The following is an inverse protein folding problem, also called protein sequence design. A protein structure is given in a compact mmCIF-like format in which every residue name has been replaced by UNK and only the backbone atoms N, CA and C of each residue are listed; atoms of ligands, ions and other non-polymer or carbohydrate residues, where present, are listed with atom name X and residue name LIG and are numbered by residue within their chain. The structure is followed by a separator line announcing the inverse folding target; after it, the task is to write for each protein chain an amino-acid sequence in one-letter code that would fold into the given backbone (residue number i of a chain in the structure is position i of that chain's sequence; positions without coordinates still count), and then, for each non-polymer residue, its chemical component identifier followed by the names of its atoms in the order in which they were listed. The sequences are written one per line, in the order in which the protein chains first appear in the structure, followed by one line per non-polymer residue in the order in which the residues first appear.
data_IF_422774354145
#
_entry.id   IF_422774354145
#
_cell.length_a   1.000
_cell.length_b   1.000
_cell.length_c   1.000
_cell.angle_alpha   90.00
_cell.angle_beta   90.00
_cell.angle_gamma   90.00
#
_symmetry.space_group_name_H-M   'P 1'
#
loop_
_entity.id
_entity.type
_entity.pdbx_description
1 polymer ?
#
# COMPACT_ATOMS: atom_id res chain seq x y z
N UNK A 1 -30.13 -18.74 -2.71
CA UNK A 1 -28.80 -18.59 -3.60
C UNK A 1 -28.31 -16.77 -4.02
N UNK A 2 -26.82 -16.82 -3.91
CA UNK A 2 -26.46 -15.18 -4.19
C UNK A 2 -26.95 -14.46 -3.89
N UNK A 3 -28.77 -14.10 -3.95
CA UNK A 3 -29.52 -12.91 -2.59
C UNK A 3 -29.18 -13.63 -1.18
N UNK A 4 -29.38 -14.56 -0.91
CA UNK A 4 -29.02 -15.41 0.59
C UNK A 4 -28.01 -15.28 0.66
N UNK A 5 -26.56 -15.12 -0.05
CA UNK A 5 -25.70 -14.89 0.64
C UNK A 5 -25.03 -13.33 0.77
N UNK A 6 -25.17 -12.55 -0.02
CA UNK A 6 -25.70 -11.04 0.54
C UNK A 6 -26.16 -10.99 2.09
N UNK A 7 -27.56 -11.16 1.67
CA UNK A 7 -28.21 -11.36 2.91
C UNK A 7 -27.49 -11.73 4.16
N UNK A 8 -26.82 -12.58 4.34
CA UNK A 8 -26.18 -13.53 5.45
C UNK A 8 -24.96 -12.89 5.18
N UNK A 9 -24.47 -11.95 4.25
CA UNK A 9 -23.17 -11.56 4.40
C UNK A 9 -23.31 -10.29 5.14
N UNK A 10 -24.21 -9.61 5.20
CA UNK A 10 -25.11 -8.10 5.90
C UNK A 10 -25.20 -8.59 7.05
N UNK A 11 -25.19 -9.62 7.76
CA UNK A 11 -25.49 -10.08 9.27
C UNK A 11 -24.31 -9.96 9.94
N UNK A 12 -23.39 -9.26 9.20
CA UNK A 12 -22.21 -9.31 9.86
C UNK A 12 -21.69 -7.76 9.79
N UNK A 13 -22.99 -6.87 9.76
CA UNK A 13 -22.41 -5.33 9.17
C UNK A 13 -23.52 -4.81 10.16
N UNK A 14 -23.02 -3.38 10.80
CA UNK A 14 -24.16 -2.64 11.49
C UNK A 14 -25.05 -1.61 10.73
N UNK A 15 -24.40 -1.77 9.13
CA UNK A 15 -25.26 -0.74 8.44
C UNK A 15 -25.99 -1.63 7.03
N UNK A 16 -27.11 -0.51 6.76
CA UNK A 16 -27.50 -1.47 5.06
C UNK A 16 -26.69 -1.28 4.00
N UNK A 17 -25.67 -1.08 4.56
CA UNK A 17 -24.77 -0.94 3.06
C UNK A 17 -23.87 -2.37 3.00
N UNK A 18 -23.61 -2.98 1.57
CA UNK A 18 -22.51 -4.24 1.85
C UNK A 18 -21.50 -4.02 0.85
N UNK A 19 -20.62 -4.02 0.93
CA UNK A 19 -19.29 -3.86 0.33
C UNK A 19 -19.20 -5.62 -0.50
N UNK A 20 -19.09 -5.98 -1.28
CA UNK A 20 -18.70 -6.92 -1.95
C UNK A 20 -17.56 -7.44 -2.62
N UNK A 21 -16.36 -7.75 -2.38
CA UNK A 21 -15.20 -7.51 -3.65
C UNK A 21 -16.10 -8.80 -4.69
N UNK A 22 -15.86 -8.10 -6.03
CA UNK A 22 -15.86 -9.25 -7.21
C UNK A 22 -14.19 -8.81 -8.30
N UNK A 23 -13.13 -9.96 -7.56
CA UNK A 23 -12.08 -9.79 -8.09
C UNK A 23 -11.38 -11.16 -7.79
N UNK A 24 -9.79 -11.52 -7.59
CA UNK A 24 -9.24 -12.62 -7.77
C UNK A 24 -8.01 -12.09 -7.92
N UNK A 25 -6.84 -12.82 -7.46
CA UNK A 25 -5.76 -13.14 -8.22
C UNK A 25 -5.35 -12.53 -9.41
N UNK A 26 -4.82 -11.81 -10.52
CA UNK A 26 -4.41 -11.67 -11.65
C UNK A 26 -5.77 -11.48 -12.41
N UNK A 27 -7.25 -11.44 -12.16
CA UNK A 27 -8.21 -11.49 -12.71
C UNK A 27 -8.54 -10.25 -13.95
N UNK A 28 -9.64 -9.87 -14.52
CA UNK A 28 -10.02 -9.24 -15.69
C UNK A 28 -8.54 -8.90 -16.70
N UNK A 29 -8.12 -9.61 -17.08
CA UNK A 29 -7.07 -9.87 -18.18
C UNK A 29 -7.55 -10.11 -19.56
N UNK A 30 -8.70 -10.63 -19.73
CA UNK A 30 -9.61 -10.52 -21.39
C UNK A 30 -10.53 -9.88 -20.92
N UNK A 31 -10.80 -9.56 -22.09
CA UNK A 31 -11.91 -8.72 -22.54
C UNK A 31 -13.02 -9.66 -22.96
N UNK A 32 -12.95 -11.05 -22.93
CA UNK A 32 -14.05 -12.09 -22.77
C UNK A 32 -14.20 -12.49 -21.45
N UNK A 33 -13.79 -12.52 -20.55
CA UNK A 33 -13.79 -12.58 -19.21
C UNK A 33 -14.81 -11.38 -18.39
N UNK A 34 -14.19 -10.15 -18.82
CA UNK A 34 -14.84 -8.96 -18.68
C UNK A 34 -16.12 -8.90 -18.59
N UNK A 35 -16.37 -9.26 -19.79
CA UNK A 35 -17.26 -9.18 -21.08
C UNK A 35 -18.67 -10.44 -20.10
N UNK A 36 -18.17 -11.93 -19.78
CA UNK A 36 -19.03 -12.54 -19.15
C UNK A 36 -18.88 -12.47 -17.69
N UNK A 37 -18.51 -11.67 -17.13
CA UNK A 37 -18.54 -11.06 -15.53
C UNK A 37 -19.46 -10.32 -15.80
N UNK A 38 -19.67 -9.07 -16.12
CA UNK A 38 -20.14 -8.35 -16.70
C UNK A 38 -21.79 -8.08 -17.01
N UNK A 39 -21.86 -8.87 -18.06
CA UNK A 39 -23.32 -9.37 -19.06
C UNK A 39 -24.51 -10.45 -18.02
N UNK A 40 -23.31 -11.20 -16.98
CA UNK A 40 -24.12 -12.07 -16.04
C UNK A 40 -24.72 -11.19 -14.35
N UNK A 41 -23.78 -10.50 -14.33
CA UNK A 41 -23.84 -9.50 -12.90
C UNK A 41 -25.06 -8.36 -13.40
N UNK A 42 -25.09 -7.78 -14.62
CA UNK A 42 -26.40 -6.42 -14.85
C UNK A 42 -27.59 -7.90 -15.12
N UNK A 43 -27.42 -8.97 -15.77
CA UNK A 43 -29.02 -9.83 -15.12
C UNK A 43 -29.31 -10.06 -14.12
N UNK A 44 -28.41 -10.34 -13.07
CA UNK A 44 -28.57 -10.87 -12.06
C UNK A 44 -29.07 -9.00 -11.10
N UNK A 45 -28.69 -8.07 -11.23
CA UNK A 45 -28.89 -6.73 -10.97
C UNK A 45 -30.39 -6.35 -11.09
N UNK A 46 -30.37 -6.76 -12.65
CA UNK A 46 -32.36 -6.09 -13.13
C UNK A 46 -32.84 -7.07 -12.64
N UNK A 47 -33.06 -8.40 -12.12
CA UNK A 47 -34.10 -9.29 -11.51
C UNK A 47 -34.17 -9.17 -10.21
N UNK A 48 -32.80 -8.20 -9.25
CA UNK A 48 -32.63 -7.88 -7.60
C UNK A 48 -33.29 -6.42 -7.68
N UNK A 49 -32.99 -5.44 -8.63
CA UNK A 49 -33.56 -4.43 -8.75
C UNK A 49 -35.04 -4.35 -8.83
N UNK A 50 -35.66 -5.05 -9.97
CA UNK A 50 -37.38 -5.17 -10.22
C UNK A 50 -37.66 -5.82 -8.68
N UNK A 51 -37.31 -6.94 -8.08
CA UNK A 51 -37.94 -7.24 -6.82
C UNK A 51 -38.15 -6.71 -6.07
N UNK A 52 -39.12 -5.84 -5.45
CA UNK A 52 -39.38 -4.94 -4.71
C UNK A 52 -39.84 -5.77 -3.03
N UNK A 53 -40.05 -6.80 -3.36
CA UNK A 53 -40.27 -7.56 -2.72
C UNK A 53 -39.10 -8.09 -1.75
N UNK A 54 -37.64 -8.30 -2.34
CA UNK A 54 -36.56 -9.04 -1.61
C UNK A 54 -35.89 -6.98 -1.11
N UNK A 55 -36.48 -6.01 -1.04
CA UNK A 55 -36.17 -5.57 -0.36
C UNK A 55 -33.94 -4.83 -0.47
N UNK A 56 -34.06 -4.69 -2.06
CA UNK A 56 -32.89 -4.67 -1.64
C UNK A 56 -32.02 -3.59 -2.98
N UNK A 57 -31.00 -2.80 -3.14
CA UNK A 57 -31.00 -2.33 -4.05
C UNK A 57 -29.48 -2.76 -4.34
N UNK A 58 -28.80 -3.04 -6.20
CA UNK A 58 -28.00 -4.08 -6.43
C UNK A 58 -26.94 -3.25 -7.39
N UNK A 59 -25.91 -2.92 -7.37
CA UNK A 59 -25.05 -2.03 -8.91
C UNK A 59 -23.41 -2.13 -8.31
N UNK A 60 -22.91 -2.46 -10.05
CA UNK A 60 -21.82 -2.05 -9.45
C UNK A 60 -21.03 -0.92 -8.60
N UNK A 61 -19.82 -0.08 -7.77
CA UNK A 61 -19.47 1.08 -7.44
C UNK A 61 -17.35 0.90 -7.09
N UNK A 62 -17.16 1.71 -6.55
CA UNK A 62 -15.90 1.48 -5.72
C UNK A 62 -15.93 1.56 -4.82
N UNK A 63 -14.95 1.22 -4.08
CA UNK A 63 -14.39 0.95 -2.29
C UNK A 63 -14.74 2.86 -2.13
N UNK A 64 -14.64 3.96 -2.90
CA UNK A 64 -15.11 4.93 -2.33
C UNK A 64 -16.79 4.90 -2.67
N UNK A 65 -17.70 4.67 -3.26
CA UNK A 65 -18.61 4.54 -2.82
C UNK A 65 -19.81 3.92 -2.00
N UNK A 66 -18.97 2.65 -1.85
CA UNK A 66 -19.28 2.29 -0.41
C UNK A 66 -18.99 3.19 0.81
N UNK A 67 -17.97 3.43 1.39
CA UNK A 67 -17.08 3.84 2.45
C UNK A 67 -18.21 5.49 2.09
N UNK A 68 -18.67 6.11 1.34
CA UNK A 68 -19.28 7.11 0.95
C UNK A 68 -21.01 6.87 1.72
N UNK A 69 -21.57 6.01 1.46
CA UNK A 69 -22.66 5.72 1.56
C UNK A 69 -22.73 5.18 2.79
N UNK A 70 -21.76 3.81 4.00
CA UNK A 70 -21.95 3.96 4.45
C UNK A 70 -21.86 5.43 5.77
N UNK A 71 -21.13 6.10 5.50
CA UNK A 71 -20.74 7.79 6.37
C UNK A 71 -22.12 8.08 6.16
N UNK A 72 -22.78 8.08 4.83
CA UNK A 72 -24.06 9.09 4.71
C UNK A 72 -25.25 8.37 5.72
N UNK A 73 -24.90 6.63 6.22
CA UNK A 73 -25.61 5.80 7.32
C UNK A 73 -25.57 6.45 8.24
N UNK A 74 -24.33 6.67 8.82
CA UNK A 74 -23.74 7.50 10.32
C UNK A 74 -24.19 8.98 10.59
N UNK A 75 -24.13 9.27 9.68
CA UNK A 75 -25.12 11.19 9.63
C UNK A 75 -26.35 10.57 9.46
N UNK A 76 -27.21 10.30 8.92
CA UNK A 76 -29.14 10.13 8.89
C UNK A 76 -28.77 9.08 10.25
N UNK A 77 -28.23 9.06 10.69
CA UNK A 77 -28.83 8.37 12.06
C UNK A 77 -29.60 8.69 13.18
N UNK A 78 -30.63 8.22 14.03
CA UNK A 78 -31.40 8.84 14.84
C UNK A 78 -30.98 8.90 16.21
N UNK A 79 -29.91 8.01 16.61
CA UNK A 79 -29.86 8.01 17.92
C UNK A 79 -28.35 7.45 17.62
N UNK A 80 -27.24 8.02 19.00
CA UNK A 80 -26.19 7.82 19.04
C UNK A 80 -25.58 5.99 19.25
N UNK A 81 -26.54 5.22 19.05
CA UNK A 81 -26.21 3.37 19.11
C UNK A 81 -26.57 3.09 17.83
N UNK A 82 -27.10 3.93 16.79
CA UNK A 82 -27.45 3.68 15.64
C UNK A 82 -26.28 4.27 14.44
N UNK A 83 -25.77 5.40 14.79
CA UNK A 83 -24.68 5.62 13.78
C UNK A 83 -23.00 5.63 14.35
N UNK A 84 -23.16 4.66 16.01
CA UNK A 84 -22.00 4.45 16.91
C UNK A 84 -20.82 3.32 15.66
N UNK A 85 -20.03 3.94 15.88
CA UNK A 85 -18.59 3.07 15.29
C UNK A 85 -17.99 2.73 16.05
N UNK A 86 -17.39 1.58 17.17
CA UNK A 86 -16.84 0.71 17.28
C UNK A 86 -15.22 1.64 17.44
N UNK A 87 -15.05 1.90 18.64
CA UNK A 87 -13.27 2.17 18.95
C UNK A 87 -12.22 1.18 19.11
N UNK A 88 -11.23 1.04 18.17
CA UNK A 88 -10.51 -0.41 18.32
C UNK A 88 -9.02 0.46 18.35
N UNK A 89 -8.38 -0.31 19.37
CA UNK A 89 -6.84 -0.36 19.30
C UNK A 89 -5.79 -1.36 19.83
N UNK A 90 -4.81 -1.25 19.16
CA UNK A 90 -3.73 -2.83 18.97
C UNK A 90 -3.42 -3.21 18.04
N UNK A 91 -2.86 -4.01 17.69
CA UNK A 91 -3.00 -4.93 15.87
C UNK A 91 -3.27 -5.91 15.83
N UNK A 92 -3.31 -6.81 14.81
CA UNK A 92 -3.71 -7.84 14.41
C UNK A 92 -2.85 -8.89 13.95
N UNK A 93 -1.64 -8.92 15.04
CA UNK A 93 -0.32 -9.83 14.76
C UNK A 93 -0.46 -10.85 15.72
N UNK A 94 -0.06 -12.18 15.87
CA UNK A 94 0.63 -12.89 14.38
C UNK A 94 -0.88 -13.23 14.06
N UNK A 95 -1.07 -13.17 12.93
CA UNK A 95 -2.05 -13.69 11.71
C UNK A 95 -2.31 -15.02 11.62
N UNK A 96 -3.13 -16.19 11.83
CA UNK A 96 -3.44 -17.28 10.79
C UNK A 96 -4.58 -17.54 10.22
N UNK A 97 -4.64 -18.26 9.90
CA UNK A 97 -5.77 -19.13 8.00
C UNK A 97 -5.97 -19.74 8.77
N UNK A 98 -6.38 -20.45 9.81
CA UNK A 98 -6.91 -21.68 10.15
C UNK A 98 -5.87 -22.40 11.48
N UNK A 99 -6.85 -22.90 12.41
CA UNK A 99 -6.34 -23.64 13.52
C UNK A 99 -5.34 -23.26 14.05
N UNK A 100 -3.83 -24.00 14.04
CA UNK A 100 -2.53 -23.63 14.74
C UNK A 100 -1.63 -22.99 13.84
N UNK A 101 -2.05 -22.96 12.17
CA UNK A 101 -0.77 -22.07 11.07
C UNK A 101 -1.01 -20.86 11.40
N UNK A 102 -0.31 -20.29 12.44
CA UNK A 102 0.54 -19.16 12.50
C UNK A 102 1.12 -18.52 11.56
N UNK A 103 1.02 -17.61 10.87
CA UNK A 103 2.19 -16.96 9.52
C UNK A 103 3.26 -15.95 10.34
N UNK A 104 3.59 -16.59 11.41
CA UNK A 104 5.29 -15.83 11.98
C UNK A 104 6.21 -15.95 11.35
N UNK A 105 6.11 -17.41 10.51
CA UNK A 105 7.64 -17.48 9.71
C UNK A 105 8.42 -16.43 8.95
N UNK A 106 7.47 -15.61 8.52
CA UNK A 106 7.55 -14.59 7.48
C UNK A 106 8.63 -13.60 8.19
N UNK A 107 8.88 -13.41 9.10
CA UNK A 107 8.99 -12.58 10.10
C UNK A 107 10.50 -12.48 10.23
N UNK A 108 11.07 -13.56 9.90
CA UNK A 108 12.78 -14.27 9.58
C UNK A 108 12.75 -14.45 7.90
N UNK A 109 11.57 -15.13 7.30
CA UNK A 109 12.50 -15.15 5.87
C UNK A 109 13.37 -14.55 5.20
N UNK A 110 13.92 -15.04 4.50
CA UNK A 110 15.06 -14.41 3.98
C UNK A 110 15.90 -13.22 4.47
N UNK A 111 16.79 -12.83 5.34
CA UNK A 111 17.15 -12.28 6.67
C UNK A 111 17.86 -11.33 5.86
N UNK A 112 19.10 -11.89 4.89
CA UNK A 112 19.21 -10.74 4.28
C UNK A 112 19.30 -9.96 3.34
N UNK A 113 17.38 -9.86 2.82
CA UNK A 113 17.09 -9.19 1.99
C UNK A 113 16.60 -8.51 2.82
N UNK A 114 16.08 -8.69 4.33
CA UNK A 114 15.42 -8.01 5.23
C UNK A 114 16.16 -7.35 5.85
N UNK A 115 17.37 -7.37 5.71
CA UNK A 115 18.67 -6.46 6.51
C UNK A 115 18.96 -5.11 5.21
N UNK A 116 18.91 -5.87 4.02
CA UNK A 116 19.32 -5.07 2.87
C UNK A 116 18.33 -3.89 2.43
N UNK A 117 17.20 -4.17 2.60
CA UNK A 117 15.89 -2.90 3.10
C UNK A 117 16.20 -2.07 4.21
N UNK A 118 16.76 -2.35 4.98
CA UNK A 118 17.24 -1.33 6.06
C UNK A 118 18.81 -0.79 5.76
N UNK A 119 19.16 -0.88 4.82
CA UNK A 119 20.42 -0.43 4.52
C UNK A 119 20.34 0.47 3.40
N UNK A 120 19.30 0.11 2.26
CA UNK A 120 18.49 0.75 1.49
C UNK A 120 17.75 2.33 1.40
N UNK A 121 17.16 1.72 2.51
CA UNK A 121 16.18 3.02 3.63
C UNK A 121 16.90 4.18 4.29
N UNK A 122 18.44 3.68 4.75
CA UNK A 122 19.19 4.73 4.80
C UNK A 122 20.01 5.38 3.98
N UNK A 123 20.11 4.84 2.92
CA UNK A 123 20.90 5.25 1.83
C UNK A 123 19.60 6.19 1.10
N UNK A 124 18.74 5.92 1.34
CA UNK A 124 17.93 6.59 -0.19
C UNK A 124 17.38 7.87 1.16
N UNK A 125 17.15 7.78 2.32
CA UNK A 125 17.06 8.88 3.03
C UNK A 125 18.47 10.03 3.35
N UNK A 126 19.55 9.62 3.45
CA UNK A 126 20.60 10.19 3.33
C UNK A 126 21.18 10.66 1.78
N UNK A 127 20.56 10.07 0.82
CA UNK A 127 20.75 10.86 -0.57
C UNK A 127 19.80 11.79 -0.50
N UNK A 128 18.35 11.61 -0.37
CA UNK A 128 17.55 12.89 -0.38
C UNK A 128 17.97 13.98 0.10
N UNK A 129 18.15 13.85 1.69
CA UNK A 129 18.37 14.65 2.15
C UNK A 129 20.30 15.77 1.44
N UNK A 130 20.75 15.10 1.49
CA UNK A 130 22.34 15.66 0.63
C UNK A 130 21.64 15.98 -0.54
N UNK A 131 21.06 15.68 -1.20
CA UNK A 131 20.79 16.33 -2.55
C UNK A 131 19.62 17.75 -2.70
N UNK A 132 18.86 17.91 -1.48
CA UNK A 132 17.51 18.65 -1.14
C UNK A 132 18.95 20.35 -0.90
N UNK A 133 19.66 19.68 0.55
CA UNK A 133 20.74 20.62 0.68
C UNK A 133 21.67 21.32 -0.18
N UNK A 134 21.94 20.31 -1.55
CA UNK A 134 22.84 20.82 -2.22
C UNK A 134 21.87 21.68 -3.58
N UNK A 135 21.00 21.47 -3.76
CA UNK A 135 20.10 22.08 -4.29
C UNK A 135 19.77 23.08 -3.71
N UNK A 136 19.94 23.94 -2.29
CA UNK A 136 19.42 24.47 -1.37
C UNK A 136 20.75 25.52 -1.39
N UNK A 137 21.85 25.14 -2.34
CA UNK A 137 22.93 26.18 -1.80
C UNK A 137 23.17 26.67 -3.93
N UNK A 138 22.48 26.60 -4.35
CA UNK A 138 21.94 26.74 -6.11
C UNK A 138 22.40 26.11 -7.06
N UNK A 139 22.41 24.74 -6.01
CA UNK A 139 22.81 24.24 -7.34
C UNK A 139 22.55 23.62 -8.58
N UNK A 140 22.21 24.27 -9.53
CA UNK A 140 21.01 24.01 -10.10
C UNK A 140 21.70 23.71 -11.82
N UNK A 141 22.46 22.86 -12.25
CA UNK A 141 23.27 22.22 -13.03
C UNK A 141 22.30 21.30 -14.06
N UNK A 142 22.77 21.11 -15.23
CA UNK A 142 21.90 19.66 -15.84
C UNK A 142 22.07 18.27 -15.48
N UNK A 143 23.27 18.21 -14.77
CA UNK A 143 23.15 16.88 -13.93
C UNK A 143 22.57 16.31 -13.07
N UNK A 144 22.24 17.70 -12.25
CA UNK A 144 20.83 17.64 -10.81
C UNK A 144 19.65 17.22 -11.54
N UNK A 145 19.11 17.09 -12.56
CA UNK A 145 18.04 16.33 -13.51
C UNK A 145 18.31 14.57 -13.75
N UNK A 146 19.46 14.78 -13.78
CA UNK A 146 20.03 13.10 -14.03
C UNK A 146 19.95 12.44 -12.61
N UNK A 147 20.55 12.96 -11.42
CA UNK A 147 20.98 12.97 -10.27
C UNK A 147 19.55 12.49 -9.58
N UNK A 148 18.25 13.14 -9.67
CA UNK A 148 16.84 13.38 -9.58
C UNK A 148 16.31 11.98 -10.03
N UNK A 149 16.89 12.03 -11.01
CA UNK A 149 16.72 10.61 -11.45
C UNK A 149 17.26 9.51 -10.87
N UNK A 150 17.91 9.58 -10.59
CA UNK A 150 18.02 8.13 -9.89
C UNK A 150 17.89 7.99 -8.79
N UNK A 151 17.58 9.43 -7.74
CA UNK A 151 16.49 9.26 -7.03
C UNK A 151 15.45 8.39 -6.71
N UNK A 152 14.62 8.87 -8.01
CA UNK A 152 13.03 8.27 -8.29
C UNK A 152 13.33 6.99 -8.89
N UNK A 153 14.42 6.50 -9.49
CA UNK A 153 14.81 4.99 -9.46
C UNK A 153 15.01 4.14 -8.15
N UNK A 154 15.67 4.62 -7.22
CA UNK A 154 16.03 4.49 -6.11
C UNK A 154 14.89 4.14 -5.22
N UNK A 155 14.05 5.22 -5.28
CA UNK A 155 12.58 5.35 -4.41
C UNK A 155 11.84 4.32 -5.35
N UNK A 156 11.60 3.78 -5.93
CA UNK A 156 10.94 3.17 -7.07
C UNK A 156 11.00 1.55 -6.45
N UNK A 157 12.14 1.12 -6.57
CA UNK A 157 13.09 0.06 -6.03
C UNK A 157 12.94 -0.70 -4.79
N UNK A 158 12.85 0.76 -4.09
CA UNK A 158 12.66 0.53 -2.74
C UNK A 158 11.28 0.00 -2.34
N UNK A 159 10.49 0.90 -2.67
CA UNK A 159 8.90 0.95 -2.91
C UNK A 159 8.50 -0.32 -3.24
N UNK A 160 9.19 -0.84 -4.70
CA UNK A 160 8.35 -2.13 -5.10
C UNK A 160 8.92 -3.37 -4.06
N UNK A 161 10.34 -3.04 -3.06
CA UNK A 161 10.83 -4.40 -2.28
C UNK A 161 9.22 -4.22 -0.74
N UNK A 162 8.57 -3.14 -0.92
CA UNK A 162 7.48 -3.16 -0.06
C UNK A 162 6.28 -4.15 0.00
N UNK A 163 6.06 -4.35 -1.25
CA UNK A 163 5.04 -5.28 -1.53
C UNK A 163 5.29 -6.97 -0.32
N UNK A 164 4.15 -7.24 -0.39
CA UNK A 164 3.37 -7.95 0.29
C UNK A 164 4.15 -9.46 0.30
N UNK A 165 4.95 -9.95 -0.77
CA UNK A 165 5.68 -11.33 -1.32
C UNK A 165 7.01 -10.71 -1.12
N UNK A 166 7.61 -9.21 -1.05
CA UNK A 166 9.29 -8.77 -1.03
C UNK A 166 10.27 -8.97 -0.12
N UNK A 167 9.45 -7.80 0.91
CA UNK A 167 9.92 -7.58 2.38
C UNK A 167 9.75 -8.79 3.46
N UNK A 168 8.93 -9.76 2.84
CA UNK A 168 8.36 -10.86 3.62
C UNK A 168 8.96 -12.04 3.37
N UNK A 169 9.49 -12.03 2.03
CA UNK A 169 10.37 -13.09 1.64
C UNK A 169 9.75 -14.61 1.10
N UNK A 170 8.46 -14.23 0.81
CA UNK A 170 7.68 -15.25 0.33
C UNK A 170 7.66 -15.26 -1.05
N UNK A 171 7.95 -14.60 -1.80
CA UNK A 171 8.25 -14.76 -3.13
C UNK A 171 9.30 -15.79 -3.62
N UNK A 172 9.14 -16.66 -4.89
CA UNK A 172 10.07 -17.82 -5.44
C UNK A 172 10.80 -16.81 -5.83
N UNK A 173 12.44 -18.12 -5.46
CA UNK A 173 13.98 -17.56 -5.75
C UNK A 173 14.21 -16.41 -6.89
N UNK A 174 13.33 -16.84 -7.79
CA UNK A 174 14.41 -15.85 -9.00
C UNK A 174 13.70 -14.47 -9.18
N UNK A 175 12.18 -14.50 -8.19
CA UNK A 175 11.65 -13.41 -7.91
C UNK A 175 12.37 -12.36 -6.59
N UNK A 176 13.27 -13.04 -5.55
CA UNK A 176 13.77 -12.35 -4.94
C UNK A 176 15.27 -12.18 -5.43
N UNK A 177 15.51 -12.33 -5.75
CA UNK A 177 16.98 -12.36 -6.76
C UNK A 177 16.81 -10.86 -7.70
N UNK A 178 15.76 -11.01 -8.88
CA UNK A 178 15.06 -9.67 -9.45
C UNK A 178 14.91 -8.89 -8.44
N UNK A 179 14.31 -8.30 -6.90
CA UNK A 179 14.40 -7.71 -5.85
C UNK A 179 15.75 -7.39 -5.34
N UNK A 180 16.72 -8.13 -5.42
CA UNK A 180 17.69 -8.49 -5.20
C UNK A 180 18.75 -7.37 -5.90
N UNK A 181 18.83 -7.50 -7.16
CA UNK A 181 18.88 -6.81 -8.27
C UNK A 181 18.84 -5.02 -7.97
N UNK A 182 17.74 -4.97 -8.61
CA UNK A 182 16.96 -3.89 -8.17
C UNK A 182 16.80 -2.90 -6.59
N UNK A 183 17.38 -3.12 -5.64
CA UNK A 183 17.87 -2.81 -4.56
C UNK A 183 19.44 -2.36 -4.37
N UNK A 184 20.37 -3.53 -4.90
CA UNK A 184 21.64 -3.09 -5.44
C UNK A 184 22.15 -2.13 -6.42
N UNK A 185 20.98 -1.81 -7.95
CA UNK A 185 21.12 -0.54 -8.53
C UNK A 185 20.43 0.65 -7.82
N UNK A 186 19.76 0.61 -6.77
CA UNK A 186 18.75 1.87 -5.61
C UNK A 186 20.40 1.90 -5.02
N UNK A 187 20.91 1.00 -4.55
CA UNK A 187 22.17 1.91 -3.44
C UNK A 187 23.28 2.26 -4.38
N UNK A 188 23.58 1.68 -5.29
CA UNK A 188 24.73 2.53 -6.24
C UNK A 188 24.02 3.84 -6.93
N UNK A 189 22.75 3.86 -6.95
CA UNK A 189 22.19 4.93 -7.65
C UNK A 189 22.11 5.96 -6.12
N UNK A 190 21.65 5.38 -5.18
CA UNK A 190 21.55 6.55 -3.83
C UNK A 190 23.54 6.83 -3.70
N UNK A 191 24.14 6.12 -3.45
CA UNK A 191 25.68 6.13 -3.66
C UNK A 191 26.35 7.57 -4.62
N UNK A 192 25.64 7.31 -5.63
CA UNK A 192 26.39 8.66 -7.11
C UNK A 192 25.88 9.58 -6.37
N UNK A 193 24.08 10.01 -6.07
CA UNK A 193 23.78 11.33 -5.62
C UNK A 193 24.57 11.09 -4.12
N UNK A 194 24.61 11.13 -3.40
CA UNK A 194 25.49 11.11 -2.12
C UNK A 194 26.85 11.47 -2.42
N UNK A 195 27.36 11.24 -3.15
CA UNK A 195 29.08 11.70 -3.85
C UNK A 195 29.07 13.15 -4.07
N UNK A 196 27.89 13.16 -5.52
CA UNK A 196 27.53 14.57 -6.18
C UNK A 196 26.98 15.47 -5.40
N UNK A 197 26.29 15.59 -4.05
CA UNK A 197 25.83 16.44 -3.36
C UNK A 197 26.94 16.40 -2.53
N UNK A 198 27.50 15.49 -1.34
CA UNK A 198 28.86 16.11 -0.87
C UNK A 198 29.74 16.72 -1.58
N UNK A 199 30.07 16.63 -2.67
CA UNK A 199 31.21 17.25 -3.19
C UNK A 199 30.66 18.86 -3.79
N UNK A 200 29.38 19.02 -4.31
CA UNK A 200 29.32 20.54 -4.20
C UNK A 200 28.84 21.38 -2.77
N UNK A 201 28.65 20.38 -1.31
CA UNK A 201 28.31 20.74 -0.18
C UNK A 201 29.50 21.44 0.16
N UNK A 202 30.87 20.60 0.23
CA UNK A 202 32.03 20.66 1.05
C UNK A 202 33.19 21.58 -0.25
N UNK A 203 32.67 21.59 -1.57
CA UNK A 203 33.49 22.69 -2.34
C UNK A 203 33.72 24.28 -1.79
N UNK A 204 33.27 24.70 -0.81
CA UNK A 204 33.80 26.26 -0.38
C UNK A 204 34.38 26.11 1.01
N UNK A 205 34.27 24.22 1.59
CA UNK A 205 35.56 24.87 2.65
C UNK A 205 36.74 24.31 1.90
N UNK A 206 36.71 23.46 0.75
CA UNK A 206 38.27 23.51 -0.06
C UNK A 206 38.86 24.69 -0.56
N UNK A 207 38.05 25.53 -1.17
CA UNK A 207 38.72 26.51 -1.24
C UNK A 207 39.53 27.59 -0.52
N UNK A 208 38.86 27.28 0.76
CA UNK A 208 39.01 27.95 2.20
C UNK A 208 40.47 27.38 2.96
N UNK A 209 40.16 26.13 3.57
CA UNK A 209 41.08 25.11 3.86
C UNK A 209 42.01 24.59 3.01
N UNK A 210 42.58 25.01 1.52
CA UNK A 210 43.52 24.09 0.98
C UNK A 210 44.86 24.63 1.59
N UNK A 211 45.05 25.91 2.10
CA UNK A 211 45.87 26.24 2.92
C UNK A 211 46.60 25.59 3.85
N UNK A 212 45.37 24.57 4.78
CA UNK A 212 45.91 23.27 6.43
C UNK A 212 45.09 22.54 5.76
N UNK A 213 46.35 21.53 6.09
CA UNK A 213 45.81 19.97 6.41
C UNK A 213 45.19 18.93 5.49
N UNK A 214 45.51 17.38 5.53
CA UNK A 214 45.30 15.97 4.58
C UNK A 214 43.96 15.75 5.34
N UNK A 215 43.64 14.49 4.20
CA UNK A 215 42.32 13.97 4.81
C UNK A 215 42.33 12.90 5.76
N UNK A 216 41.62 12.43 6.47
CA UNK A 216 41.68 11.40 7.11
C UNK A 216 39.89 10.85 6.98
N UNK A 217 39.82 9.94 6.44
CA UNK A 217 38.62 9.55 6.75
C UNK A 217 37.99 7.95 7.69
N UNK A 218 37.13 8.69 8.66
CA UNK A 218 37.06 7.82 9.67
C UNK A 218 35.65 7.47 9.61
N UNK A 219 35.43 5.99 9.44
CA UNK A 219 33.60 5.53 8.99
C UNK A 219 33.18 4.94 10.62
N UNK A 220 32.42 5.77 11.50
CA UNK A 220 31.88 5.93 12.49
C UNK A 220 30.99 4.71 12.33
N UNK A 221 30.26 3.44 12.82
CA UNK A 221 28.98 3.23 13.38
C UNK A 221 28.20 3.28 14.49
N UNK A 222 27.53 4.21 14.25
CA UNK A 222 26.59 3.87 14.97
C UNK A 222 25.17 3.08 15.73
N UNK A 223 25.04 2.84 16.66
CA UNK A 223 24.13 1.48 17.24
C UNK A 223 23.51 2.27 18.35
N UNK A 224 21.70 1.71 18.30
CA UNK A 224 21.13 2.15 19.63
C UNK A 224 19.97 0.82 19.32
N UNK A 225 19.44 0.85 20.65
CA UNK A 225 18.53 -0.35 21.53
C UNK A 225 17.32 0.01 21.11
N UNK A 226 16.43 -1.04 21.13
CA UNK A 226 15.02 -0.96 21.59
C UNK A 226 14.33 -1.44 22.85
N UNK A 227 12.99 -0.41 23.21
CA UNK A 227 12.22 -0.93 24.13
C UNK A 227 10.77 -1.55 23.81
N UNK A 228 10.39 -2.19 24.36
CA UNK A 228 8.91 -2.83 24.27
C UNK A 228 8.35 -2.27 25.24
N UNK A 229 6.75 -2.65 25.24
CA UNK A 229 5.77 -2.72 25.96
C UNK A 229 4.57 -3.38 25.56
N UNK A 230 3.26 -3.46 25.88
CA UNK A 230 2.50 -4.57 25.91
C UNK A 230 1.60 -4.25 26.80
N UNK A 231 -0.15 -4.99 27.00
CA UNK A 231 -0.76 -5.93 26.46
C UNK A 231 -2.19 -5.25 25.80
N UNK A 232 -3.07 -6.35 25.40
CA UNK A 232 -4.56 -6.87 25.04
C UNK A 232 -5.55 -6.42 26.11
N UNK A 233 -6.87 -5.94 25.15
CA UNK A 233 -8.16 -6.80 25.73
C UNK A 233 -8.85 -7.14 24.58
N UNK A 234 -9.84 -7.82 24.43
CA UNK A 234 -11.05 -8.30 23.89
C UNK A 234 -12.47 -7.95 24.41
N UNK A 235 -13.99 -8.13 23.64
CA UNK A 235 -14.45 -9.27 22.98
C UNK A 235 -15.46 -8.65 22.31
N UNK A 236 -16.37 -9.63 20.88
CA UNK A 236 -17.35 -9.50 20.70
C UNK A 236 -18.01 -9.02 20.53
N UNK A 237 -19.26 -9.22 19.88
CA UNK A 237 -20.42 -8.45 18.77
C UNK A 237 -21.99 -8.93 18.62
N UNK A 238 -22.90 -8.32 18.01
CA UNK A 238 -24.23 -9.13 18.57
C UNK A 238 -24.97 -8.06 16.84
N UNK A 239 -25.76 -9.11 16.57
CA UNK A 239 -26.44 -8.84 15.53
C UNK A 239 -27.04 -7.19 15.34
N UNK A 240 -28.63 -7.83 14.07
CA UNK A 240 -28.66 -6.53 13.17
C UNK A 240 -29.95 -6.67 12.37
N UNK A 241 -30.57 -5.17 12.27
CA UNK A 241 -31.43 -4.56 12.01
C UNK A 241 -31.96 -4.87 10.03
N UNK A 242 -32.76 -4.56 10.27
CA UNK A 242 -33.78 -4.97 8.64
C UNK A 242 -34.12 -3.63 8.24
N UNK A 243 -32.71 -3.22 7.42
CA UNK A 243 -33.05 -1.93 6.36
C UNK A 243 -32.69 -2.54 5.13
N UNK A 244 -33.28 -1.50 3.67
CA UNK A 244 -33.31 -1.73 2.17
C UNK A 244 -31.41 -1.73 1.98
N UNK A 245 -31.19 -2.71 1.87
CA UNK A 245 -29.73 -3.52 1.44
C UNK A 245 -28.86 -2.52 0.59
N UNK A 246 -28.11 -2.03 0.25
CA UNK A 246 -27.46 -1.42 -0.86
C UNK A 246 -26.01 -2.16 -0.90
N UNK A 247 -25.63 -3.26 -2.09
CA UNK A 247 -25.00 -3.48 -2.36
C UNK A 247 -24.23 -3.02 -3.51
N UNK A 248 -22.99 -2.93 -3.34
CA UNK A 248 -21.65 -2.67 -4.15
C UNK A 248 -20.73 -3.89 -4.34
N UNK A 249 -20.74 -3.92 -5.82
CA UNK A 249 -19.66 -4.93 -6.08
C UNK A 249 -18.87 -4.25 -6.57
N UNK A 250 -17.52 -4.33 -6.36
CA UNK A 250 -16.33 -3.52 -6.77
C UNK A 250 -15.52 -4.53 -7.79
N UNK A 251 -15.81 -4.33 -9.24
CA UNK A 251 -14.57 -4.84 -10.08
C UNK A 251 -13.50 -4.46 -9.58
N UNK A 252 -12.16 -4.99 -9.56
CA UNK A 252 -10.98 -4.59 -9.58
C UNK A 252 -10.79 -4.19 -11.20
N UNK A 253 -10.54 -2.79 -11.43
CA UNK A 253 -10.62 -2.46 -12.78
C UNK A 253 -10.24 -2.88 -14.11
N UNK A 254 -10.21 -3.24 -14.69
CA UNK A 254 -9.54 -3.49 -16.24
C UNK A 254 -8.67 -2.40 -16.51
N UNK A 255 -7.93 -2.85 -17.41
CA UNK A 255 -6.44 -1.80 -17.90
C UNK A 255 -7.72 -0.62 -18.82
N UNK A 256 -8.30 0.27 -18.30
CA UNK A 256 -8.95 1.32 -18.64
C UNK A 256 -7.78 1.74 -19.49
N UNK A 257 -7.73 1.66 -21.51
CA UNK A 257 -7.08 2.66 -22.08
C UNK A 257 -7.94 3.76 -22.44
N UNK A 258 -7.96 5.05 -21.65
CA UNK A 258 -8.79 6.03 -21.52
C UNK A 258 -7.81 6.96 -23.35
N UNK A 259 -8.67 6.86 -23.92
CA UNK A 259 -9.07 7.85 -25.21
C UNK A 259 -9.45 9.79 -24.68
N UNK A 260 -7.95 9.53 -24.35
CA UNK A 260 -7.35 11.23 -23.62
C UNK A 260 -7.80 11.65 -22.13
N UNK A 261 -6.61 12.28 -21.54
CA UNK A 261 -6.62 12.93 -20.04
C UNK A 261 -6.90 12.14 -18.80
N UNK A 262 -5.93 12.87 -17.87
CA UNK A 262 -5.79 12.77 -16.58
C UNK A 262 -5.78 11.18 -16.09
N UNK A 263 -5.03 10.08 -16.53
CA UNK A 263 -5.06 9.10 -15.89
C UNK A 263 -3.66 9.12 -15.07
N UNK A 264 -3.81 9.37 -13.51
CA UNK A 264 -2.74 9.42 -12.82
C UNK A 264 -3.33 8.79 -11.45
N UNK A 265 -3.39 7.65 -10.95
CA UNK A 265 -3.32 6.69 -9.75
C UNK A 265 -2.57 5.44 -9.88
N UNK A 266 -1.59 4.98 -9.32
CA UNK A 266 -0.72 3.30 -8.98
C UNK A 266 -1.92 3.28 -7.79
N UNK A 267 -2.27 1.71 -8.04
CA UNK A 267 -2.47 1.06 -7.09
C UNK A 267 -1.28 -0.31 -7.01
N UNK A 268 -0.67 -0.52 -5.37
CA UNK A 268 0.04 -1.35 -5.60
C UNK A 268 -0.84 -2.16 -4.38
N UNK A 269 -0.65 -4.04 -4.67
CA UNK A 269 -1.13 -5.07 -3.98
C UNK A 269 0.16 -5.10 -3.04
#
# INVERSE_FOLDING_TARGET
MLYDQYRKKAQLFERNVLFVPLGDDFRYVSALEWKIQHDNYVKLFDYMNAKKEWNVHVQFGTLADYFKLDHQRIEEAKSYEEGRVPVLSGDFFTYADRNDHYWSGYYTSRPFYKRMDRVLQHYLRSAEILFSLASNKGWLSATSAELYGLLVEARRHMSLFQHHDGVTGTAKEVVMSDYGQKMLTALNNCERVIYAASRTLLAEQIEQNATEATPSFVMVCFSFPIQNFVTDQRFQALETKTQQLQLILYLSDPFVLSDHDSARRLCLL
#
